data_IF_327735706641
#
_entry.id   IF_327735706641
#
_cell.length_a   1.000
_cell.length_b   1.000
_cell.length_c   1.000
_cell.angle_alpha   90.00
_cell.angle_beta   90.00
_cell.angle_gamma   90.00
#
_symmetry.space_group_name_H-M   'P 1'
#
loop_
_entity.id
_entity.type
_entity.pdbx_description
1 polymer ?
#
# COMPACT_ATOMS: atom_id res chain seq x y z
N UNK A 1 5.08 8.25 37.81
CA UNK A 1 3.91 8.68 37.07
C UNK A 1 3.10 7.28 36.58
N UNK A 2 1.51 8.03 36.61
CA UNK A 2 0.86 6.73 36.69
C UNK A 2 1.37 6.37 35.19
N UNK A 3 1.57 7.12 33.87
CA UNK A 3 2.06 6.78 32.77
C UNK A 3 3.00 6.49 32.24
N UNK A 4 3.53 5.14 31.95
CA UNK A 4 4.95 5.07 31.35
C UNK A 4 5.03 5.38 29.96
N UNK A 5 4.09 5.86 29.40
CA UNK A 5 3.72 6.64 27.80
C UNK A 5 3.44 7.67 28.06
N UNK A 6 4.28 7.79 26.44
CA UNK A 6 2.89 9.33 26.32
C UNK A 6 2.76 8.92 24.96
N UNK A 7 1.79 9.34 23.92
CA UNK A 7 1.28 9.22 22.83
C UNK A 7 0.93 10.65 21.66
N UNK A 8 1.58 10.66 21.13
CA UNK A 8 1.89 11.85 20.39
C UNK A 8 1.13 11.91 18.98
N UNK A 9 -0.35 12.07 18.57
CA UNK A 9 -0.89 11.87 17.85
C UNK A 9 -0.71 12.32 16.89
N UNK A 10 -1.07 12.24 15.59
CA UNK A 10 -0.44 13.01 14.10
C UNK A 10 0.70 13.80 14.13
N UNK A 11 1.80 13.28 14.62
CA UNK A 11 3.24 13.86 14.47
C UNK A 11 4.24 12.73 13.57
N UNK A 12 4.65 13.52 12.57
CA UNK A 12 5.79 12.98 12.52
C UNK A 12 7.68 13.08 12.62
N UNK A 13 7.91 12.57 12.76
CA UNK A 13 10.04 12.46 13.58
C UNK A 13 10.53 12.09 12.54
N UNK A 14 11.84 12.20 11.85
CA UNK A 14 12.81 12.17 11.52
C UNK A 14 13.23 10.75 12.10
N UNK A 15 13.70 10.10 11.70
CA UNK A 15 14.85 8.95 11.85
C UNK A 15 15.83 9.72 12.89
N UNK A 16 16.14 8.99 14.31
CA UNK A 16 17.18 9.41 15.13
C UNK A 16 16.83 10.91 15.88
N UNK A 17 15.85 11.44 15.88
CA UNK A 17 15.31 12.50 16.43
C UNK A 17 15.05 12.42 17.78
N UNK A 18 16.20 12.97 18.34
CA UNK A 18 15.97 12.99 20.43
C UNK A 18 14.76 13.61 20.69
N UNK A 19 14.67 12.82 21.80
CA UNK A 19 13.20 13.70 22.52
C UNK A 19 13.80 13.28 24.18
N UNK A 20 14.13 14.17 24.80
CA UNK A 20 14.29 14.04 26.17
C UNK A 20 13.77 14.91 27.57
N UNK A 21 13.59 15.05 28.40
CA UNK A 21 13.18 15.45 29.01
C UNK A 21 13.85 16.99 29.58
N UNK A 22 12.79 17.87 29.44
CA UNK A 22 13.70 18.95 29.88
C UNK A 22 14.57 19.75 30.74
N UNK A 23 13.59 19.14 32.26
CA UNK A 23 14.38 19.07 32.88
C UNK A 23 15.34 18.38 33.19
N UNK A 24 15.81 16.72 33.22
CA UNK A 24 16.76 16.63 33.38
C UNK A 24 17.94 16.00 32.39
N UNK A 25 17.31 16.32 30.79
CA UNK A 25 17.87 16.53 29.45
C UNK A 25 18.05 14.68 29.68
N UNK A 26 17.40 13.96 30.39
CA UNK A 26 17.83 12.44 30.36
C UNK A 26 16.79 12.09 28.57
N UNK A 27 17.92 11.42 27.74
CA UNK A 27 17.06 10.45 26.73
C UNK A 27 15.83 10.00 26.58
N UNK A 28 14.69 10.40 25.87
CA UNK A 28 13.46 9.26 25.88
C UNK A 28 13.56 7.87 24.83
N UNK A 29 13.07 7.17 25.40
CA UNK A 29 13.20 6.10 23.92
C UNK A 29 11.61 6.20 23.27
N UNK A 30 11.22 6.16 22.30
CA UNK A 30 10.41 6.42 21.45
C UNK A 30 9.99 5.59 20.23
N UNK A 31 9.22 5.33 19.79
CA UNK A 31 9.02 4.33 18.02
C UNK A 31 7.65 5.31 17.56
N UNK A 32 7.15 4.92 16.27
CA UNK A 32 6.83 4.82 15.40
C UNK A 32 5.68 4.00 15.64
N UNK A 33 4.06 4.34 16.03
CA UNK A 33 2.98 3.13 15.88
C UNK A 33 1.58 3.65 14.87
N UNK A 34 1.49 3.08 14.09
CA UNK A 34 1.11 4.00 13.00
C UNK A 34 1.59 5.17 12.62
N UNK A 35 0.31 6.35 12.38
CA UNK A 35 0.16 7.70 12.33
C UNK A 35 0.89 8.44 13.69
N UNK A 36 1.29 7.52 14.52
CA UNK A 36 1.58 8.28 16.27
C UNK A 36 2.92 8.11 16.55
N UNK A 37 3.47 8.24 17.24
CA UNK A 37 4.72 8.70 17.95
C UNK A 37 4.58 8.07 19.47
N UNK A 38 4.66 6.49 20.11
CA UNK A 38 5.02 6.34 21.33
C UNK A 38 6.24 6.61 22.31
N UNK A 39 6.38 7.73 23.16
CA UNK A 39 7.66 7.95 23.92
C UNK A 39 7.55 7.29 25.00
N UNK A 40 8.55 6.46 25.66
CA UNK A 40 8.65 5.70 26.45
C UNK A 40 9.20 6.28 27.90
N UNK A 41 8.33 6.34 28.96
CA UNK A 41 9.18 7.29 29.95
C UNK A 41 9.68 6.04 30.63
N UNK A 42 11.27 6.28 31.46
CA UNK A 42 11.52 5.58 32.46
C UNK A 42 10.85 5.72 33.68
N UNK A 43 11.70 4.50 34.81
CA UNK A 43 10.47 4.42 35.60
C UNK A 43 10.92 6.05 36.88
N UNK A 44 9.69 6.20 37.28
CA UNK A 44 10.04 7.19 38.02
C UNK A 44 10.66 7.69 39.65
N UNK A 45 12.00 8.57 39.20
CA UNK A 45 12.59 8.63 40.14
C UNK A 45 12.62 10.08 40.87
N UNK A 46 12.19 10.23 41.96
CA UNK A 46 11.79 11.52 42.33
C UNK A 46 12.83 12.63 43.49
N UNK A 47 14.25 11.28 43.55
CA UNK A 47 15.68 12.46 43.20
C UNK A 47 15.94 13.16 42.26
N UNK A 48 15.63 12.29 40.87
CA UNK A 48 16.12 13.29 39.77
C UNK A 48 15.22 14.42 39.21
N UNK A 49 13.55 13.93 39.24
CA UNK A 49 12.75 14.53 39.25
C UNK A 49 11.77 15.41 40.17
N UNK A 50 12.15 16.85 40.08
CA UNK A 50 11.81 17.59 41.08
C UNK A 50 10.56 18.40 40.79
N UNK A 51 9.57 17.96 39.46
CA UNK A 51 8.46 18.57 39.43
C UNK A 51 7.41 17.49 39.30
N UNK A 52 7.04 17.48 40.41
CA UNK A 52 5.70 16.24 41.23
C UNK A 52 4.34 16.39 40.10
N UNK A 53 4.19 17.41 39.34
CA UNK A 53 2.87 17.95 38.69
C UNK A 53 3.06 17.76 37.33
N UNK A 54 4.12 18.22 36.48
CA UNK A 54 3.91 18.69 34.89
C UNK A 54 5.49 17.75 34.60
N UNK A 55 5.30 17.13 33.46
CA UNK A 55 6.82 16.60 32.72
C UNK A 55 6.92 17.75 31.66
N UNK A 56 7.74 18.65 30.74
CA UNK A 56 7.49 18.97 29.67
C UNK A 56 8.87 18.16 29.22
N UNK A 57 8.80 17.62 27.59
CA UNK A 57 9.44 17.06 26.96
C UNK A 57 9.48 17.51 25.92
N UNK A 58 11.33 17.42 25.65
CA UNK A 58 11.69 18.51 24.35
C UNK A 58 11.70 17.35 23.14
N UNK A 59 11.56 18.06 22.10
CA UNK A 59 11.94 17.07 20.64
C UNK A 59 12.67 18.34 19.80
N UNK A 60 14.13 17.57 20.16
CA UNK A 60 14.99 18.61 18.96
C UNK A 60 14.90 18.28 17.18
N UNK A 61 14.54 19.75 16.68
CA UNK A 61 13.90 19.76 15.41
C UNK A 61 12.92 19.49 14.85
N UNK A 62 12.11 19.15 15.68
CA UNK A 62 10.93 19.17 15.27
C UNK A 62 10.77 20.58 14.72
N UNK A 63 9.67 20.00 13.31
CA UNK A 63 9.56 21.08 12.27
C UNK A 63 10.33 21.47 11.45
N UNK A 64 12.04 20.87 11.77
CA UNK A 64 12.61 21.09 10.72
C UNK A 64 13.00 20.45 10.22
N UNK A 65 12.22 19.42 9.46
CA UNK A 65 12.49 18.40 8.41
C UNK A 65 11.27 18.45 7.46
N UNK A 66 11.92 17.55 6.84
CA UNK A 66 10.74 17.77 5.32
C UNK A 66 10.06 16.20 5.36
N UNK A 67 8.43 16.32 5.51
CA UNK A 67 7.36 15.04 5.43
C UNK A 67 7.72 14.33 4.49
N UNK A 68 7.49 12.76 4.87
CA UNK A 68 7.46 11.45 4.25
C UNK A 68 7.04 12.17 3.43
N UNK A 69 7.34 11.59 1.95
CA UNK A 69 6.52 11.36 0.27
C UNK A 69 5.22 10.40 0.52
N UNK A 70 4.30 10.54 -0.13
CA UNK A 70 3.46 9.46 -0.58
C UNK A 70 3.11 8.89 -1.73
N UNK A 71 3.31 7.76 -2.05
CA UNK A 71 3.58 6.93 -3.55
C UNK A 71 2.01 6.50 -3.16
N UNK A 72 1.22 6.75 -4.61
CA UNK A 72 -0.07 6.31 -5.03
C UNK A 72 0.12 5.24 -6.20
N UNK A 73 -0.37 4.10 -6.06
CA UNK A 73 -0.26 3.21 -7.33
C UNK A 73 -1.68 3.15 -8.01
N UNK A 74 -1.90 3.60 -9.48
CA UNK A 74 -3.40 3.21 -9.78
C UNK A 74 -2.49 2.23 -11.08
N UNK A 75 -3.77 1.28 -11.44
CA UNK A 75 -3.95 0.22 -12.67
C UNK A 75 -4.70 1.10 -13.54
N UNK A 76 -3.95 1.17 -14.77
CA UNK A 76 -4.84 1.24 -16.49
C UNK A 76 -5.72 0.25 -16.64
N UNK A 77 -6.34 0.11 -17.95
CA UNK A 77 -7.29 -1.27 -18.49
C UNK A 77 -6.38 -2.21 -19.05
N UNK A 78 -5.22 -2.20 -19.11
CA UNK A 78 -4.21 -3.53 -19.00
C UNK A 78 -3.34 -3.95 -17.85
N UNK A 79 -4.04 -3.48 -16.92
CA UNK A 79 -3.04 -3.32 -15.57
C UNK A 79 -1.67 -3.01 -15.10
N UNK A 80 -1.20 -2.17 -16.07
CA UNK A 80 0.05 -1.35 -15.91
C UNK A 80 -0.13 -0.55 -14.53
N UNK A 81 0.92 -0.78 -14.21
CA UNK A 81 0.83 0.58 -12.71
C UNK A 81 1.81 1.41 -13.50
N UNK A 82 1.05 2.73 -12.74
CA UNK A 82 1.40 4.03 -13.00
C UNK A 82 1.55 4.32 -11.37
N UNK A 83 2.87 4.87 -10.87
CA UNK A 83 3.28 5.33 -9.75
C UNK A 83 2.90 6.65 -10.00
N UNK A 84 2.38 7.08 -8.85
CA UNK A 84 2.57 8.75 -8.52
C UNK A 84 2.98 9.32 -6.56
N UNK A 85 3.57 9.88 -6.89
CA UNK A 85 4.40 10.52 -5.69
C UNK A 85 4.01 12.12 -5.27
N UNK A 86 3.62 12.34 -4.29
CA UNK A 86 3.13 13.80 -3.51
C UNK A 86 3.87 13.91 -2.81
N UNK A 87 4.01 15.13 -2.18
CA UNK A 87 4.89 15.82 -0.71
C UNK A 87 3.47 16.42 -0.61
N UNK A 88 3.57 16.70 0.58
CA UNK A 88 2.57 17.54 1.55
C UNK A 88 2.95 19.10 1.68
N UNK A 89 3.78 19.37 1.54
CA UNK A 89 4.59 21.06 1.20
C UNK A 89 4.89 21.09 -0.18
N UNK A 90 4.88 22.47 -0.46
CA UNK A 90 4.78 23.57 -1.13
C UNK A 90 6.78 23.67 -1.58
N UNK A 91 7.14 23.68 -2.60
CA UNK A 91 8.88 24.04 -2.32
C UNK A 91 9.55 22.69 -1.78
N UNK A 92 9.16 21.52 -1.71
CA UNK A 92 9.57 20.51 -1.89
C UNK A 92 10.08 19.42 -3.07
N UNK A 93 11.03 19.40 -3.07
CA UNK A 93 11.89 18.42 -4.78
C UNK A 93 11.64 16.70 -4.30
N UNK A 94 10.86 15.91 -4.72
CA UNK A 94 11.09 14.59 -4.39
C UNK A 94 12.41 13.67 -5.01
N UNK A 95 13.00 12.88 -4.68
CA UNK A 95 13.81 12.46 -6.13
C UNK A 95 13.21 10.86 -5.52
N UNK A 96 13.76 9.91 -6.47
CA UNK A 96 13.47 8.03 -6.83
C UNK A 96 14.41 7.82 -7.16
N UNK A 97 14.58 6.20 -6.52
CA UNK A 97 14.76 5.28 -7.83
C UNK A 97 13.56 3.78 -7.35
N UNK A 98 14.16 3.11 -8.77
CA UNK A 98 13.72 2.25 -9.07
C UNK A 98 14.23 0.60 -9.10
N UNK A 99 15.32 1.00 -8.77
CA UNK A 99 16.61 -0.22 -8.54
C UNK A 99 16.94 -0.56 -7.33
N UNK A 100 15.98 -0.10 -6.29
CA UNK A 100 16.61 -0.73 -4.81
C UNK A 100 17.39 -0.35 -4.49
N UNK A 101 18.10 0.60 -4.81
CA UNK A 101 19.16 1.69 -4.08
C UNK A 101 18.52 3.29 -3.39
N UNK A 102 19.67 3.62 -2.07
CA UNK A 102 18.79 4.30 -1.47
C UNK A 102 18.87 5.82 -2.37
N UNK A 103 17.58 6.77 -2.76
CA UNK A 103 17.65 7.85 -3.30
C UNK A 103 18.37 8.99 -2.54
N UNK A 104 18.82 10.14 -3.21
CA UNK A 104 19.10 11.43 -2.99
C UNK A 104 19.34 12.48 -3.84
N UNK A 105 19.85 13.43 -3.74
CA UNK A 105 19.78 14.18 -5.05
C UNK A 105 20.13 14.32 -6.48
N UNK A 106 21.19 13.53 -6.30
CA UNK A 106 21.77 12.64 -7.60
C UNK A 106 20.66 11.37 -7.89
N UNK A 107 19.49 11.22 -7.28
CA UNK A 107 18.58 10.31 -8.03
C UNK A 107 18.07 11.20 -8.62
N UNK A 108 16.86 9.91 -9.13
CA UNK A 108 15.53 10.99 -10.61
C UNK A 108 14.69 11.46 -9.66
N UNK A 109 14.71 13.09 -10.42
CA UNK A 109 13.94 13.72 -9.83
C UNK A 109 12.44 13.44 -10.35
N UNK A 110 11.42 13.57 -9.61
CA UNK A 110 10.25 13.18 -9.93
C UNK A 110 9.95 14.34 -10.29
N UNK A 111 8.91 14.74 -11.64
CA UNK A 111 8.35 15.82 -12.29
C UNK A 111 6.94 15.30 -12.35
N UNK A 112 6.19 13.94 -13.23
CA UNK A 112 5.15 13.41 -13.21
C UNK A 112 5.55 12.36 -12.71
N UNK A 113 3.63 11.45 -13.53
CA UNK A 113 3.56 9.99 -12.47
C UNK A 113 4.21 9.37 -13.86
N UNK A 114 4.89 7.96 -13.77
CA UNK A 114 5.36 6.82 -14.56
C UNK A 114 5.19 5.80 -14.32
N UNK A 115 5.34 5.20 -15.73
CA UNK A 115 5.24 3.60 -15.31
C UNK A 115 6.13 2.69 -14.98
N UNK A 116 5.72 1.14 -14.53
CA UNK A 116 7.00 0.21 -14.37
C UNK A 116 6.04 -1.19 -15.00
N UNK A 117 7.33 -2.11 -15.24
CA UNK A 117 6.99 -2.64 -16.79
C UNK A 117 6.90 -4.33 -15.63
N UNK A 118 7.56 -4.64 -14.65
CA UNK A 118 7.51 -5.74 -13.61
C UNK A 118 7.49 -4.72 -12.31
N UNK A 119 7.30 -6.03 -11.48
CA UNK A 119 6.86 -6.00 -9.89
C UNK A 119 8.47 -5.13 -9.20
N UNK A 120 8.47 -3.76 -9.35
CA UNK A 120 9.71 -3.17 -8.95
C UNK A 120 9.24 -2.30 -7.23
N UNK A 121 10.50 -2.35 -6.58
CA UNK A 121 10.64 -1.53 -5.33
C UNK A 121 10.75 0.13 -5.54
N UNK A 122 9.90 0.63 -5.11
CA UNK A 122 9.84 2.40 -5.44
C UNK A 122 10.40 2.63 -4.13
N UNK A 123 11.79 3.93 -4.13
CA UNK A 123 12.24 4.17 -2.65
C UNK A 123 12.10 5.99 -3.27
N UNK A 124 11.66 6.47 -2.43
CA UNK A 124 11.61 7.79 -1.99
C UNK A 124 12.07 8.92 -1.83
N UNK A 125 12.61 9.96 -1.66
CA UNK A 125 13.09 10.87 -0.49
C UNK A 125 12.34 12.42 -0.95
N UNK A 126 12.05 13.13 0.25
CA UNK A 126 11.72 14.24 -0.06
C UNK A 126 12.74 15.27 0.81
N UNK A 127 13.06 16.40 -0.51
CA UNK A 127 14.43 17.40 0.48
C UNK A 127 13.47 18.81 0.09
N UNK A 128 14.17 19.77 1.16
CA UNK A 128 13.67 21.50 0.57
C UNK A 128 15.00 21.83 1.33
N UNK A 129 15.35 22.99 0.36
CA UNK A 129 16.51 23.65 1.10
C UNK A 129 16.55 24.35 2.41
N UNK A 130 17.43 24.27 3.36
CA UNK A 130 17.34 24.66 4.75
C UNK A 130 16.58 23.68 5.99
N UNK A 131 15.92 22.41 4.95
CA UNK A 131 15.18 21.38 6.07
C UNK A 131 15.64 20.08 6.27
N UNK A 132 15.84 19.42 6.77
CA UNK A 132 16.65 18.07 6.96
C UNK A 132 15.49 17.04 6.34
N UNK A 133 16.08 16.07 5.44
CA UNK A 133 15.57 15.45 4.73
C UNK A 133 14.75 14.82 4.85
N UNK A 134 13.35 14.03 4.31
CA UNK A 134 12.58 13.23 4.98
C UNK A 134 13.11 12.26 5.30
N UNK A 135 12.48 10.85 6.18
CA UNK A 135 12.67 9.27 5.93
C UNK A 135 12.79 8.92 4.31
N UNK A 136 13.50 7.85 4.01
CA UNK A 136 12.74 7.32 2.67
C UNK A 136 11.70 6.62 3.07
N UNK A 137 10.64 6.69 1.78
CA UNK A 137 9.76 6.14 1.70
C UNK A 137 10.41 5.10 1.14
N UNK A 138 9.48 3.15 1.54
CA UNK A 138 10.07 2.10 0.26
C UNK A 138 8.57 1.72 0.27
N UNK A 139 8.13 1.28 -1.12
CA UNK A 139 6.80 0.71 -1.36
C UNK A 139 7.22 -0.20 -2.66
N UNK A 140 6.33 -1.54 -2.49
CA UNK A 140 6.63 -2.48 -3.60
C UNK A 140 5.46 -2.54 -4.35
N UNK A 141 6.02 -1.42 -5.40
CA UNK A 141 4.64 -2.09 -6.85
C UNK A 141 4.17 -3.03 -7.40
N UNK A 142 3.01 -4.06 -7.37
CA UNK A 142 3.08 -4.65 -8.12
C UNK A 142 3.02 -4.71 -9.62
N UNK A 143 3.60 -5.42 -10.70
CA UNK A 143 2.97 -5.36 -12.10
C UNK A 143 1.95 -7.04 -12.00
N UNK A 144 1.69 -6.58 -12.72
CA UNK A 144 0.62 -8.24 -13.25
C UNK A 144 0.39 -8.47 -14.73
N UNK A 145 1.58 -9.72 -14.73
CA UNK A 145 1.27 -10.50 -16.30
C UNK A 145 0.36 -10.20 -16.52
N UNK A 146 -0.36 -9.96 -17.72
CA UNK A 146 -1.37 -10.42 -18.62
C UNK A 146 -0.98 -11.95 -19.19
N UNK A 147 -1.99 -12.88 -18.94
CA UNK A 147 -2.35 -13.99 -19.62
C UNK A 147 -2.41 -13.59 -21.56
N UNK A 148 -1.34 -14.88 -22.03
CA UNK A 148 -1.72 -14.51 -23.19
C UNK A 148 -2.67 -14.79 -23.75
N UNK A 149 -3.47 -13.84 -25.06
CA UNK A 149 -4.29 -14.06 -25.38
C UNK A 149 -4.68 -15.39 -26.38
N UNK A 150 -5.13 -16.29 -26.23
CA UNK A 150 -5.52 -17.78 -26.33
C UNK A 150 -6.01 -17.56 -28.02
N UNK A 151 -5.39 -17.73 -28.92
CA UNK A 151 -5.60 -17.71 -30.42
C UNK A 151 -6.89 -18.74 -30.39
N UNK A 152 -8.46 -17.91 -30.45
CA UNK A 152 -9.30 -18.81 -31.02
C UNK A 152 -9.29 -18.82 -32.59
N UNK A 153 -9.50 -19.96 -32.94
CA UNK A 153 -9.60 -20.45 -34.49
C UNK A 153 -11.28 -18.97 -34.50
N UNK A 154 -12.17 -19.18 -36.12
CA UNK A 154 -13.08 -18.64 -36.36
C UNK A 154 -13.82 -18.88 -35.56
N UNK A 155 -14.57 -18.05 -34.40
CA UNK A 155 -15.84 -18.49 -33.43
C UNK A 155 -16.59 -18.63 -34.27
N UNK A 156 -17.82 -19.50 -33.82
CA UNK A 156 -18.99 -19.36 -34.91
C UNK A 156 -19.58 -19.04 -33.55
N UNK A 157 -20.84 -17.94 -33.93
CA UNK A 157 -21.77 -17.28 -32.98
C UNK A 157 -22.65 -17.90 -32.69
N UNK A 158 -22.65 -17.88 -30.92
CA UNK A 158 -23.34 -18.28 -30.63
C UNK A 158 -22.92 -19.83 -28.88
N UNK A 159 -23.62 -20.47 -27.99
CA UNK A 159 -22.79 -21.06 -27.29
C UNK A 159 -23.78 -22.24 -27.78
N UNK A 160 -22.47 -23.16 -27.26
CA UNK A 160 -22.81 -24.57 -27.34
C UNK A 160 -23.28 -25.15 -26.02
N UNK A 161 -24.11 -26.03 -26.03
CA UNK A 161 -24.54 -26.22 -24.62
C UNK A 161 -24.77 -27.88 -25.07
N UNK A 162 -24.73 -28.72 -24.05
CA UNK A 162 -25.05 -29.75 -23.64
C UNK A 162 -25.82 -30.25 -22.43
N UNK A 163 -26.90 -30.88 -22.77
CA UNK A 163 -28.23 -31.23 -21.83
C UNK A 163 -28.11 -32.69 -21.17
N UNK A 164 -27.79 -32.75 -19.73
CA UNK A 164 -28.01 -34.04 -19.06
C UNK A 164 -28.87 -34.31 -18.37
N UNK A 165 -29.33 -35.54 -17.93
CA UNK A 165 -30.45 -35.72 -16.97
C UNK A 165 -29.86 -36.89 -16.27
N UNK A 166 -30.32 -36.37 -14.87
CA UNK A 166 -29.49 -37.60 -14.41
C UNK A 166 -30.12 -37.32 -12.92
N UNK A 167 -30.36 -38.05 -11.94
CA UNK A 167 -30.36 -37.89 -10.60
C UNK A 167 -29.28 -37.75 -9.52
N UNK A 168 -29.27 -36.13 -8.69
CA UNK A 168 -28.40 -35.60 -7.88
C UNK A 168 -26.89 -35.95 -8.20
N UNK A 169 -26.66 -34.93 -8.84
CA UNK A 169 -25.10 -35.47 -9.50
C UNK A 169 -23.85 -34.24 -9.60
N UNK A 170 -23.07 -34.29 -9.24
CA UNK A 170 -21.47 -33.24 -9.24
C UNK A 170 -21.32 -33.18 -10.30
N UNK A 171 -20.90 -32.02 -10.80
CA UNK A 171 -20.36 -31.74 -11.95
C UNK A 171 -19.34 -32.24 -12.95
N UNK A 172 -18.47 -32.78 -11.83
CA UNK A 172 -17.78 -33.66 -12.55
C UNK A 172 -17.64 -34.66 -12.76
N UNK A 173 -19.12 -35.77 -12.78
CA UNK A 173 -19.43 -36.64 -13.42
C UNK A 173 -20.29 -37.07 -14.76
N UNK A 174 -20.71 -35.21 -15.02
CA UNK A 174 -21.06 -35.20 -15.97
C UNK A 174 -20.03 -35.84 -17.62
N UNK A 175 -18.53 -35.82 -17.58
CA UNK A 175 -17.77 -36.05 -18.65
C UNK A 175 -18.34 -37.52 -19.31
N UNK A 176 -18.81 -38.38 -18.40
CA UNK A 176 -18.97 -39.66 -18.47
C UNK A 176 -20.28 -40.19 -19.02
N UNK A 177 -21.02 -39.16 -18.99
CA UNK A 177 -22.58 -39.66 -19.81
C UNK A 177 -22.69 -38.60 -20.64
N UNK A 178 -23.42 -39.83 -21.68
CA UNK A 178 -24.17 -38.93 -22.88
C UNK A 178 -25.09 -37.92 -22.90
N UNK A 179 -24.84 -36.65 -23.37
CA UNK A 179 -25.62 -35.73 -23.67
C UNK A 179 -27.22 -36.23 -24.00
N UNK A 180 -28.22 -35.70 -23.58
CA UNK A 180 -29.71 -36.00 -24.17
C UNK A 180 -30.01 -34.79 -25.35
N UNK A 181 -29.41 -33.91 -24.87
CA UNK A 181 -29.66 -32.83 -25.80
C UNK A 181 -28.28 -32.04 -25.71
N UNK A 182 -27.98 -31.28 -27.40
CA UNK A 182 -27.24 -30.72 -27.61
C UNK A 182 -27.49 -29.33 -28.57
N UNK A 183 -26.88 -28.57 -28.68
CA UNK A 183 -27.19 -27.79 -29.54
C UNK A 183 -26.22 -26.39 -29.25
N UNK A 184 -26.23 -25.12 -30.01
CA UNK A 184 -25.82 -23.93 -30.46
C UNK A 184 -27.68 -23.47 -29.52
N UNK A 185 -27.32 -21.90 -29.16
CA UNK A 185 -28.08 -20.92 -28.46
C UNK A 185 -27.14 -19.63 -28.40
N UNK A 186 -28.34 -18.50 -28.70
CA UNK A 186 -27.59 -17.13 -29.10
C UNK A 186 -27.31 -16.64 -27.21
N UNK A 187 -27.98 -17.27 -26.46
CA UNK A 187 -28.13 -16.30 -25.21
C UNK A 187 -28.19 -17.51 -23.95
N UNK A 188 -27.56 -17.06 -22.94
CA UNK A 188 -28.00 -18.25 -21.68
C UNK A 188 -29.18 -17.91 -21.14
N UNK A 189 -30.30 -17.87 -21.68
CA UNK A 189 -31.61 -18.27 -21.10
C UNK A 189 -32.15 -19.53 -20.73
N UNK A 190 -32.27 -19.56 -19.51
CA UNK A 190 -32.47 -21.00 -18.57
C UNK A 190 -34.22 -20.99 -18.33
N UNK A 191 -35.30 -19.82 -18.65
CA UNK A 191 -36.49 -19.56 -18.73
C UNK A 191 -37.17 -20.94 -19.64
N UNK A 192 -36.43 -21.03 -20.92
CA UNK A 192 -36.66 -22.15 -21.84
C UNK A 192 -36.99 -23.62 -20.88
N UNK A 193 -36.25 -23.65 -19.90
CA UNK A 193 -36.43 -24.81 -19.20
C UNK A 193 -37.74 -25.72 -18.97
N UNK A 194 -38.98 -25.08 -19.06
CA UNK A 194 -40.03 -25.72 -18.42
C UNK A 194 -40.85 -25.50 -19.78
N UNK A 195 -40.47 -25.65 -20.62
CA UNK A 195 -41.76 -26.22 -21.75
C UNK A 195 -41.48 -27.13 -22.25
N UNK A 196 -42.04 -27.96 -21.33
CA UNK A 196 -43.08 -29.41 -21.86
C UNK A 196 -43.50 -29.49 -22.90
N UNK A 197 -42.73 -29.94 -23.75
CA UNK A 197 -43.55 -30.46 -24.98
C UNK A 197 -45.11 -30.96 -24.70
N UNK A 198 -45.84 -30.58 -25.10
CA UNK A 198 -47.30 -31.60 -25.06
C UNK A 198 -47.08 -32.71 -26.13
#
# INVERSE_FOLDING_TARGET
YEYKKMVLKNIQLAAGTNISFLSTKEKLQWKKVGDNIEVIFPDYNPNKIKSPYAFAVKIDNYGKFVGKPKVNVSYNKLLQPMVSISTPAEGVAVYYTTDDTVPGQQSTLYSKPFTVNATTIVKAIAVKDGLINSDVLETTVKAYALMKPVTTGKLAAGLQYKYYEADAMSISKTEQLQPVKSGIVNDFNTDKKNQKEK
#
